data_IF_807869127098
#
_entry.id   IF_807869127098
#
_cell.length_a   1.000
_cell.length_b   1.000
_cell.length_c   1.000
_cell.angle_alpha   90.00
_cell.angle_beta   90.00
_cell.angle_gamma   90.00
#
_symmetry.space_group_name_H-M   'P 1'
#
loop_
_entity.id
_entity.type
_entity.pdbx_description
1 polymer ?
#
# COMPACT_ATOMS: atom_id res chain seq x y z
N UNK A 1 13.33 -1.92 15.81
CA UNK A 1 12.92 -0.97 14.34
C UNK A 1 12.16 -2.07 12.92
N UNK A 2 11.39 -2.38 12.60
CA UNK A 2 11.01 -3.25 11.18
C UNK A 2 11.52 -2.32 10.05
N UNK A 3 12.00 -2.94 8.72
CA UNK A 3 12.56 -2.40 7.34
C UNK A 3 10.99 -2.95 6.98
N UNK A 4 10.43 -2.81 6.09
CA UNK A 4 9.34 -2.83 5.15
C UNK A 4 10.26 -3.48 3.98
N UNK A 5 9.66 -4.34 3.43
CA UNK A 5 9.79 -4.89 2.25
C UNK A 5 9.46 -4.34 1.15
N UNK A 6 10.32 -3.81 0.15
CA UNK A 6 9.73 -3.69 -1.19
C UNK A 6 8.59 -4.60 -1.74
N UNK A 7 7.80 -4.21 -2.50
CA UNK A 7 6.71 -4.50 -3.73
C UNK A 7 7.31 -5.65 -4.52
N UNK A 8 6.86 -6.54 -4.72
CA UNK A 8 7.37 -7.63 -5.69
C UNK A 8 5.82 -8.00 -6.73
N UNK A 9 6.66 -8.26 -7.68
CA UNK A 9 5.18 -9.35 -8.97
C UNK A 9 4.75 -10.55 -8.11
N UNK A 10 3.37 -10.57 -7.54
CA UNK A 10 2.83 -11.18 -6.69
C UNK A 10 2.81 -12.76 -7.54
N UNK A 11 2.89 -13.89 -6.17
CA UNK A 11 2.32 -15.65 -6.67
C UNK A 11 1.91 -15.70 -5.62
N UNK A 12 0.87 -14.61 -4.86
CA UNK A 12 0.07 -14.86 -3.69
C UNK A 12 0.66 -14.74 -2.11
N UNK A 13 2.01 -14.40 -2.48
CA UNK A 13 2.86 -13.98 -1.25
C UNK A 13 2.05 -12.54 -0.79
N UNK A 14 2.56 -12.02 0.19
CA UNK A 14 2.32 -10.90 0.94
C UNK A 14 4.09 -10.18 1.25
N UNK A 15 4.04 -8.86 1.29
CA UNK A 15 5.25 -8.12 1.42
C UNK A 15 5.58 -8.45 3.21
N UNK A 16 6.97 -8.29 3.20
CA UNK A 16 7.22 -8.43 5.00
C UNK A 16 6.61 -7.19 5.30
N UNK A 17 6.08 -7.10 6.28
CA UNK A 17 5.34 -5.71 7.14
C UNK A 17 4.29 -5.33 6.65
N UNK A 18 3.65 -5.96 6.46
CA UNK A 18 1.51 -5.58 6.12
C UNK A 18 2.11 -5.24 4.63
N UNK A 19 2.98 -5.23 3.52
CA UNK A 19 1.89 -5.33 2.12
C UNK A 19 1.05 -6.27 1.60
N UNK A 20 0.13 -6.00 1.61
CA UNK A 20 -0.77 -6.87 1.08
C UNK A 20 -0.21 -7.88 -0.73
N UNK A 21 -0.89 -8.76 -0.95
CA UNK A 21 -0.57 -9.73 -1.64
C UNK A 21 -1.41 -8.95 -3.16
N UNK A 22 -0.98 -8.63 -4.35
CA UNK A 22 -1.73 -8.68 -5.25
C UNK A 22 -2.21 -9.89 -5.78
N UNK A 23 -3.35 -9.91 -7.17
CA UNK A 23 -4.13 -11.04 -7.39
C UNK A 23 -2.95 -11.49 -8.43
N UNK A 24 -2.98 -12.92 -7.85
CA UNK A 24 -1.89 -14.16 -8.52
C UNK A 24 -2.89 -14.54 -9.81
N UNK A 25 -3.53 -14.26 -10.74
CA UNK A 25 -3.95 -15.31 -11.83
C UNK A 25 -4.13 -14.57 -12.73
N UNK A 26 -4.18 -15.26 -13.30
CA UNK A 26 -4.09 -15.09 -15.39
C UNK A 26 -2.88 -14.70 -15.40
N UNK A 27 -2.08 -14.37 -16.83
CA UNK A 27 -0.89 -14.73 -17.49
C UNK A 27 -0.59 -13.23 -17.12
N UNK A 28 -0.03 -12.20 -16.17
CA UNK A 28 0.39 -11.66 -15.67
C UNK A 28 -0.57 -11.08 -14.26
N UNK A 29 0.58 -11.80 -12.97
CA UNK A 29 -0.55 -11.15 -12.02
C UNK A 29 0.23 -9.46 -11.42
N UNK A 30 -1.12 -8.89 -10.55
CA UNK A 30 -0.86 -8.00 -9.91
C UNK A 30 0.22 -7.53 -8.51
N UNK A 31 0.77 -6.78 -8.66
CA UNK A 31 2.29 -6.40 -7.67
C UNK A 31 2.12 -6.34 -6.17
N UNK A 32 2.21 -6.93 -5.19
CA UNK A 32 2.82 -6.84 -4.02
C UNK A 32 2.32 -5.34 -3.54
N UNK A 33 1.79 -4.34 -2.62
CA UNK A 33 2.12 -3.96 -1.84
C UNK A 33 3.44 -3.53 -1.12
N UNK A 34 4.33 -2.47 -0.99
CA UNK A 34 5.17 -2.66 0.24
C UNK A 34 4.84 -2.45 1.42
N UNK A 35 5.59 -2.87 2.12
CA UNK A 35 5.60 -3.16 3.58
C UNK A 35 5.58 -1.80 4.20
N UNK A 36 5.16 -1.32 5.54
CA UNK A 36 5.58 -0.57 6.03
C UNK A 36 6.87 -0.74 6.83
N UNK A 37 8.16 0.66 7.13
CA UNK A 37 8.73 0.49 8.17
C UNK A 37 8.63 1.26 9.74
N UNK A 38 9.00 0.82 10.58
CA UNK A 38 8.35 1.64 11.98
C UNK A 38 9.59 1.13 13.31
N UNK A 39 9.66 2.17 13.85
CA UNK A 39 10.23 2.36 15.20
C UNK A 39 9.17 1.90 16.56
N UNK A 40 9.49 1.30 16.95
CA UNK A 40 8.43 0.55 18.26
C UNK A 40 9.26 0.60 19.49
N UNK A 41 9.25 0.51 20.69
CA UNK A 41 9.85 0.21 22.11
C UNK A 41 9.13 -1.76 21.61
N UNK A 42 8.55 -2.48 21.76
CA UNK A 42 8.20 -3.63 21.42
C UNK A 42 8.44 -4.05 20.09
N UNK A 43 8.89 -5.11 19.99
CA UNK A 43 9.57 -6.50 19.11
C UNK A 43 7.92 -6.74 18.39
N UNK A 44 8.24 -6.92 17.10
CA UNK A 44 7.39 -7.82 16.07
C UNK A 44 6.74 -6.81 14.63
N UNK A 45 6.16 -7.62 14.20
CA UNK A 45 5.65 -6.38 12.70
C UNK A 45 4.41 -5.60 13.30
N UNK A 46 4.55 -4.94 12.27
CA UNK A 46 3.49 -3.71 12.50
C UNK A 46 2.12 -4.49 13.11
N UNK A 47 1.37 -5.03 12.30
CA UNK A 47 0.31 -6.14 12.61
C UNK A 47 -0.10 -6.58 13.92
N UNK A 48 1.13 -7.19 14.35
CA UNK A 48 1.22 -8.21 15.82
C UNK A 48 1.31 -7.10 17.04
N UNK A 49 1.60 -5.68 16.80
CA UNK A 49 1.32 -4.48 17.83
C UNK A 49 -0.07 -4.07 18.04
N UNK A 50 -1.09 -4.64 17.33
CA UNK A 50 -2.37 -3.72 17.22
C UNK A 50 -2.59 -3.13 18.88
N UNK A 51 -3.01 -4.67 19.39
CA UNK A 51 -2.90 -4.34 20.85
C UNK A 51 -2.13 -3.82 21.87
N UNK A 52 -0.95 -2.97 21.19
CA UNK A 52 -0.02 -2.24 22.03
C UNK A 52 0.56 -1.18 20.95
N UNK A 53 -0.41 -0.26 20.58
CA UNK A 53 -0.13 0.61 19.70
C UNK A 53 0.02 2.09 20.19
N UNK A 54 0.81 2.23 21.41
CA UNK A 54 1.60 3.04 22.35
C UNK A 54 2.70 2.67 22.58
N UNK A 55 3.29 1.59 21.90
CA UNK A 55 4.57 1.22 21.63
C UNK A 55 5.05 1.71 20.28
N UNK A 56 3.92 2.21 19.79
CA UNK A 56 4.77 2.35 18.00
C UNK A 56 5.00 4.28 18.12
N UNK A 57 6.48 3.95 17.47
CA UNK A 57 7.27 5.67 17.84
C UNK A 57 6.68 6.23 16.50
N UNK A 58 6.92 5.49 15.62
CA UNK A 58 6.79 6.38 14.28
C UNK A 58 6.34 5.39 13.18
N UNK A 59 5.45 5.55 11.73
CA UNK A 59 5.55 4.38 10.69
C UNK A 59 5.58 5.68 9.83
N UNK A 60 6.51 5.17 8.53
CA UNK A 60 6.45 5.33 6.94
C UNK A 60 5.69 4.24 6.23
N UNK A 61 4.18 4.24 6.14
CA UNK A 61 3.74 4.06 4.62
C UNK A 61 4.10 3.07 3.46
N UNK A 62 4.03 2.17 3.02
CA UNK A 62 4.48 1.51 2.32
C UNK A 62 3.54 1.70 0.59
N UNK A 63 4.37 1.92 -0.16
CA UNK A 63 3.23 2.17 -1.50
C UNK A 63 2.54 0.92 -1.86
N UNK A 64 1.38 1.44 -2.67
CA UNK A 64 0.49 0.45 -2.98
C UNK A 64 1.09 0.10 -4.20
N UNK A 65 0.78 -1.46 -4.80
CA UNK A 65 1.28 -2.24 -5.33
C UNK A 65 0.72 -1.74 -6.87
N UNK A 66 1.43 -1.83 -8.35
CA UNK A 66 0.39 -2.04 -9.81
C UNK A 66 -0.38 -2.63 -9.89
N UNK A 67 -0.95 -2.78 -10.58
CA UNK A 67 -2.00 -4.26 -11.56
C UNK A 67 -0.63 -4.92 -12.69
N UNK A 68 -1.45 -5.86 -12.77
CA UNK A 68 -0.25 -7.00 -13.70
C UNK A 68 -0.53 -6.16 -15.21
N UNK A 69 0.16 -6.21 -16.34
CA UNK A 69 -0.52 -5.40 -17.52
C UNK A 69 0.21 -6.61 -18.78
N UNK A 70 0.06 -7.35 -19.50
CA UNK A 70 0.45 -8.20 -20.51
C UNK A 70 -0.73 -8.37 -21.50
N UNK A 71 -2.02 -7.94 -20.97
CA UNK A 71 -2.86 -8.17 -22.03
C UNK A 71 -3.13 -6.75 -23.02
N UNK A 72 -3.48 -7.33 -24.33
CA UNK A 72 -3.66 -6.46 -25.48
C UNK A 72 -4.11 -5.09 -25.39
N UNK A 73 -4.64 -5.12 -23.74
CA UNK A 73 -4.79 -3.61 -23.42
C UNK A 73 -3.77 -2.92 -22.05
N UNK A 74 -3.49 -2.17 -23.24
CA UNK A 74 -2.43 -1.34 -22.54
C UNK A 74 -2.59 -0.72 -20.90
N UNK A 75 -3.03 -1.01 -20.27
CA UNK A 75 -3.96 -0.32 -19.02
C UNK A 75 -3.37 -1.35 -17.50
N UNK A 76 -2.31 -0.27 -17.38
CA UNK A 76 -1.53 -0.30 -16.28
C UNK A 76 -1.68 0.57 -15.23
N UNK A 77 -2.63 -0.15 -14.13
CA UNK A 77 -2.52 1.55 -13.03
C UNK A 77 -1.60 1.25 -12.11
N UNK A 78 -0.77 2.55 -11.44
CA UNK A 78 0.00 2.37 -10.72
C UNK A 78 -0.40 2.50 -9.25
N UNK A 79 0.06 1.78 -8.41
CA UNK A 79 -0.07 2.16 -6.75
C UNK A 79 0.16 3.55 -6.09
N UNK A 80 -0.42 3.57 -5.55
CA UNK A 80 -0.65 4.80 -4.75
C UNK A 80 0.66 4.89 -3.92
N UNK A 81 1.16 5.87 -3.55
CA UNK A 81 2.53 6.38 -2.62
C UNK A 81 1.93 6.08 -1.54
N UNK A 82 2.70 5.65 -0.62
CA UNK A 82 2.59 5.41 1.13
C UNK A 82 3.22 6.90 1.63
N UNK A 83 2.69 6.76 2.97
CA UNK A 83 3.21 8.03 4.13
C UNK A 83 2.44 8.95 4.20
N UNK A 84 3.31 10.39 4.78
CA UNK A 84 1.68 11.51 5.19
C UNK A 84 1.36 10.51 6.29
N UNK A 85 -0.09 11.51 6.65
CA UNK A 85 -1.27 11.19 7.26
C UNK A 85 -2.46 10.67 6.87
N UNK A 86 -2.23 10.36 5.26
CA UNK A 86 -2.86 9.30 4.36
C UNK A 86 -2.32 9.01 3.11
N UNK A 87 -2.06 7.81 2.59
CA UNK A 87 -1.87 7.01 1.68
C UNK A 87 -2.71 8.01 0.79
N UNK A 88 -1.81 7.80 -0.71
CA UNK A 88 -2.98 7.87 -1.35
C UNK A 88 -3.23 7.13 -2.45
N UNK A 89 -4.35 7.03 -3.25
CA UNK A 89 -4.99 6.19 -4.03
C UNK A 89 -4.18 5.42 -4.97
N UNK A 90 -4.17 4.21 -5.76
CA UNK A 90 -3.69 3.98 -6.97
C UNK A 90 -4.22 4.84 -7.85
N UNK A 91 -4.17 4.41 -9.03
CA UNK A 91 -4.40 5.03 -10.17
C UNK A 91 -5.02 3.74 -10.89
N UNK A 92 -6.02 4.12 -11.64
CA UNK A 92 -6.69 2.81 -12.29
C UNK A 92 -6.29 3.69 -14.08
N UNK A 93 -6.25 2.63 -14.68
CA UNK A 93 -5.69 3.32 -16.59
C UNK A 93 -6.68 2.52 -17.23
N UNK A 94 -7.42 3.05 -17.93
CA UNK A 94 -8.64 2.48 -19.34
C UNK A 94 -9.81 2.76 -19.23
N UNK A 95 -11.16 2.58 -19.82
CA UNK A 95 -12.12 2.86 -20.40
C UNK A 95 -12.97 2.16 -18.61
N UNK A 96 -12.20 1.02 -18.19
CA UNK A 96 -13.12 0.77 -17.43
C UNK A 96 -12.89 0.80 -15.71
N UNK A 97 -12.29 1.77 -15.42
CA UNK A 97 -12.22 2.50 -14.55
C UNK A 97 -13.40 3.01 -13.31
N UNK A 98 -14.28 2.76 -13.83
CA UNK A 98 -15.64 3.20 -13.85
C UNK A 98 -16.34 1.77 -12.85
N UNK A 99 -15.71 0.93 -13.47
CA UNK A 99 -16.53 -0.20 -12.66
C UNK A 99 -15.20 -1.55 -11.91
N UNK A 100 -14.00 -0.73 -12.21
CA UNK A 100 -13.04 -1.47 -11.29
C UNK A 100 -11.71 -0.29 -10.83
N UNK A 101 -12.57 0.20 -9.91
CA UNK A 101 -11.62 1.41 -9.08
C UNK A 101 -10.01 0.94 -8.29
N UNK A 102 -8.83 1.78 -8.29
CA UNK A 102 -7.86 1.68 -8.01
C UNK A 102 -8.28 1.87 -6.21
N UNK A 103 -7.58 0.96 -5.11
CA UNK A 103 -7.68 1.02 -4.05
C UNK A 103 -7.24 2.37 -3.44
N UNK A 104 -8.38 2.55 -2.50
CA UNK A 104 -7.71 4.35 -1.70
C UNK A 104 -6.96 4.03 -0.79
N UNK A 105 -5.92 5.12 -0.37
CA UNK A 105 -5.04 4.79 0.45
C UNK A 105 -5.66 5.16 2.22
N UNK A 106 -4.90 4.30 3.01
CA UNK A 106 -5.35 3.80 4.60
C UNK A 106 -5.03 5.65 5.04
N UNK A 107 -5.93 5.80 6.12
CA UNK A 107 -5.88 6.93 6.56
C UNK A 107 -5.31 6.73 8.22
N UNK A 108 -5.69 7.98 8.81
CA UNK A 108 -4.88 7.63 10.59
C UNK A 108 -5.90 6.68 11.63
N UNK A 109 -6.99 6.22 11.05
CA UNK A 109 -8.33 5.88 11.83
C UNK A 109 -8.74 5.03 11.18
N UNK A 110 -8.81 4.28 9.68
CA UNK A 110 -9.00 3.02 8.95
C UNK A 110 -8.56 3.03 7.39
N UNK A 111 -8.25 1.77 7.53
CA UNK A 111 -7.56 1.27 6.40
C UNK A 111 -8.20 1.70 4.92
N UNK A 112 -7.54 1.64 4.00
CA UNK A 112 -8.14 2.16 2.74
C UNK A 112 -9.03 1.01 1.81
N UNK A 113 -10.06 1.39 0.88
CA UNK A 113 -11.19 0.32 0.62
C UNK A 113 -10.83 0.03 -0.49
N UNK A 114 -11.46 -1.39 -0.87
CA UNK A 114 -10.96 -2.19 -2.27
C UNK A 114 -12.45 -2.02 -2.78
N UNK A 115 -12.46 -2.03 -4.12
CA UNK A 115 -13.91 -2.50 -4.76
C UNK A 115 -14.03 -3.85 -5.20
N UNK A 116 -12.84 -4.78 -4.72
CA UNK A 116 -13.66 -6.55 -5.18
C UNK A 116 -13.32 -6.74 -3.50
N UNK A 117 -14.37 -8.57 -3.33
CA UNK A 117 -13.91 -8.83 -1.99
C UNK A 117 -12.41 -9.10 -2.30
N UNK A 118 -12.30 -8.51 -1.35
CA UNK A 118 -10.16 -8.59 -0.96
C UNK A 118 -10.49 -8.55 0.65
N UNK A 119 -9.47 -9.22 0.63
CA UNK A 119 -9.16 -9.65 2.11
C UNK A 119 -8.95 -7.67 2.54
N UNK A 120 -9.64 -7.31 3.55
CA UNK A 120 -9.73 -6.16 3.74
C UNK A 120 -8.14 -5.08 4.40
N UNK A 121 -7.46 -4.05 3.86
CA UNK A 121 -6.85 -3.30 4.88
C UNK A 121 -7.03 -3.10 6.41
N UNK A 122 -6.28 -2.64 7.26
CA UNK A 122 -6.36 -2.43 8.64
C UNK A 122 -4.81 -2.07 9.11
N UNK A 123 -4.73 -1.89 10.71
CA UNK A 123 -3.37 -1.50 11.30
C UNK A 123 -2.49 -2.31 10.53
N UNK A 124 -1.71 -1.89 9.88
CA UNK A 124 -0.46 -2.35 10.23
C UNK A 124 -0.30 -3.51 8.76
N UNK A 125 -1.44 -3.51 7.80
CA UNK A 125 -2.11 -4.24 6.98
C UNK A 125 -2.52 -3.87 5.48
N UNK A 126 -1.98 -3.63 4.50
CA UNK A 126 -2.31 -3.24 3.27
C UNK A 126 -3.43 -4.52 3.28
N UNK A 127 -4.66 -4.25 2.38
CA UNK A 127 -5.55 -4.81 1.44
C UNK A 127 -4.81 -5.90 0.53
N UNK A 128 -5.08 -7.16 0.73
CA UNK A 128 -4.76 -8.54 -0.67
C UNK A 128 -6.09 -8.17 -1.14
N UNK A 129 -5.65 -8.41 -2.98
CA UNK A 129 -6.36 -7.97 -3.86
C UNK A 129 -6.87 -9.45 -4.51
N UNK A 130 -8.31 -9.62 -4.36
CA UNK A 130 -9.44 -10.43 -4.74
C UNK A 130 -8.77 -11.68 -5.87
N UNK A 131 -8.72 -12.94 -5.69
CA UNK A 131 -8.48 -13.94 -6.78
C UNK A 131 -9.40 -14.75 -7.80
N UNK A 132 -10.57 -13.12 -8.31
CA UNK A 132 -11.37 -13.38 -8.91
C UNK A 132 -10.67 -13.75 -10.26
N UNK A 133 -10.72 -14.84 -11.11
CA UNK A 133 -10.34 -15.58 -12.58
C UNK A 133 -10.02 -15.05 -13.46
N UNK A 134 -11.33 -14.10 -14.11
CA UNK A 134 -11.70 -13.89 -15.55
C UNK A 134 -11.39 -13.20 -16.14
N UNK A 135 -10.26 -12.03 -15.76
CA UNK A 135 -9.31 -11.13 -16.68
C UNK A 135 -8.06 -11.00 -16.82
N UNK A 136 -7.83 -10.39 -17.48
CA UNK A 136 -6.27 -10.82 -18.38
C UNK A 136 -5.27 -9.43 -17.17
N UNK A 137 -6.02 -8.62 -16.43
CA UNK A 137 -5.09 -7.52 -15.65
C UNK A 137 -6.04 -7.77 -14.26
N UNK A 138 -4.65 -8.03 -13.72
CA UNK A 138 -4.49 -8.26 -12.11
C UNK A 138 -4.88 -7.14 -11.46
N UNK A 139 -5.48 -6.70 -10.21
CA UNK A 139 -5.34 -5.61 -9.33
C UNK A 139 -4.15 -5.70 -8.59
N UNK A 140 -3.00 -4.79 -8.24
CA UNK A 140 -2.67 -4.64 -7.68
C UNK A 140 -2.94 -4.57 -5.87
N UNK A 141 -2.05 -4.97 -5.04
CA UNK A 141 -1.87 -5.07 -3.53
C UNK A 141 -1.85 -4.00 -2.76
N UNK A 142 -2.52 -3.48 -2.19
CA UNK A 142 -2.30 -2.35 -0.90
C UNK A 142 -0.52 -2.34 0.15
N UNK A 143 -0.54 -1.07 0.42
CA UNK A 143 0.72 -0.64 0.77
C UNK A 143 0.18 -1.02 2.72
N UNK A 144 1.63 -1.55 3.41
CA UNK A 144 1.19 -1.40 5.01
C UNK A 144 1.58 0.10 5.34
N UNK A 145 0.75 -0.24 6.43
CA UNK A 145 1.30 1.51 7.38
C UNK A 145 0.26 1.80 8.76
N UNK A 146 0.46 2.25 9.65
CA UNK A 146 -0.10 2.66 10.69
C UNK A 146 -1.65 2.04 10.16
N UNK A 147 -2.33 2.40 9.58
CA UNK A 147 -3.41 1.60 8.43
C UNK A 147 -2.86 1.43 7.09
N UNK A 148 -3.15 0.47 6.32
CA UNK A 148 -2.76 0.01 5.26
C UNK A 148 -3.62 0.56 4.55
N UNK A 149 -3.42 0.48 2.73
CA UNK A 149 -3.88 0.74 1.81
C UNK A 149 -5.46 0.13 1.37
N UNK A 150 -5.90 -0.67 0.76
CA UNK A 150 -6.75 -1.32 -0.23
C UNK A 150 -6.30 -1.13 -1.15
N UNK A 151 -6.83 -2.68 -1.80
CA UNK A 151 -6.52 -3.42 -2.76
C UNK A 151 -6.84 -2.64 -4.58
N UNK A 152 -6.16 -2.84 -5.33
CA UNK A 152 -6.88 -2.48 -6.44
C UNK A 152 -7.99 -3.05 -7.06
N UNK A 153 -8.56 -3.11 -7.89
CA UNK A 153 -9.90 -4.37 -8.40
C UNK A 153 -9.18 -4.59 -9.68
N UNK A 154 -9.71 -5.81 -10.42
CA UNK A 154 -9.22 -6.31 -11.39
C UNK A 154 -9.07 -5.27 -12.34
N UNK A 155 -8.67 -5.79 -13.88
CA UNK A 155 -9.05 -4.80 -15.29
C UNK A 155 -7.63 -3.44 -15.04
N UNK A 156 -7.09 -3.10 -14.29
CA UNK A 156 -5.87 -2.38 -13.77
C UNK A 156 -6.02 -1.31 -12.86
N UNK A 157 -6.68 -1.41 -12.13
CA UNK A 157 -6.86 -0.86 -10.88
C UNK A 157 -5.41 -1.33 -9.71
N UNK A 158 -4.16 -0.18 -9.65
CA UNK A 158 -3.26 0.21 -8.74
C UNK A 158 -4.18 -0.13 -7.05
N UNK A 159 -3.48 -0.71 -6.18
CA UNK A 159 -3.30 -0.67 -4.77
C UNK A 159 -3.32 1.07 -4.28
N UNK A 160 -4.09 1.27 -3.29
CA UNK A 160 -3.62 2.18 -2.40
C UNK A 160 -1.79 2.13 -1.57
N UNK A 161 -1.32 3.16 -1.01
CA UNK A 161 -0.74 3.72 0.07
C UNK A 161 -1.34 3.49 0.87
N UNK A 162 -0.28 3.09 2.28
CA UNK A 162 -0.41 2.82 3.89
C UNK A 162 -0.21 4.24 4.24
N UNK A 163 -0.70 4.58 5.70
CA UNK A 163 -0.52 6.22 5.67
C UNK A 163 0.54 6.19 6.92
N UNK A 164 1.28 6.67 7.21
CA UNK A 164 1.94 6.90 7.96
C UNK A 164 1.97 7.40 9.30
N UNK A 165 2.33 7.77 10.61
CA UNK A 165 2.26 8.01 11.83
C UNK A 165 3.19 8.24 12.38
N UNK A 166 3.22 9.37 13.54
CA UNK A 166 4.58 9.54 14.37
C UNK A 166 3.54 10.13 15.94
N UNK A 167 3.99 9.48 16.66
CA UNK A 167 3.77 9.35 18.05
C UNK A 167 3.81 10.91 18.32
N UNK A 168 2.76 10.68 19.34
CA UNK A 168 3.05 12.46 20.16
C UNK A 168 3.72 12.53 21.54
N UNK A 169 4.87 11.84 21.56
CA UNK A 169 5.80 12.00 22.27
C UNK A 169 7.01 12.16 21.52
N UNK A 170 7.25 12.04 20.22
CA UNK A 170 8.07 12.78 19.28
C UNK A 170 8.00 13.51 19.02
N UNK A 171 8.65 15.13 18.57
CA UNK A 171 8.37 16.26 18.52
C UNK A 171 8.68 16.68 16.75
N UNK A 172 7.59 16.54 16.06
CA UNK A 172 8.09 15.98 14.64
C UNK A 172 7.70 17.47 13.76
N UNK A 173 8.53 18.03 13.34
CA UNK A 173 8.47 19.24 12.22
C UNK A 173 7.34 19.24 11.03
N UNK A 174 7.26 17.75 10.74
CA UNK A 174 6.53 17.75 8.71
C UNK A 174 6.78 16.21 8.33
N UNK A 175 5.43 15.64 8.57
CA UNK A 175 4.93 14.10 7.88
C UNK A 175 4.53 14.60 6.41
N UNK A 176 5.93 13.48 5.53
CA UNK A 176 5.32 14.22 4.04
C UNK A 176 4.94 12.71 3.36
N UNK A 177 3.88 12.86 2.37
CA UNK A 177 3.37 11.73 1.42
C UNK A 177 4.87 11.23 0.98
N UNK A 178 4.83 9.97 0.39
CA UNK A 178 6.09 9.55 -0.51
C UNK A 178 6.12 9.72 -1.73
N UNK A 179 5.10 10.44 -2.29
CA UNK A 179 5.26 11.28 -3.87
C UNK A 179 5.58 12.63 -3.83
N UNK A 180 5.72 13.33 -2.25
CA UNK A 180 6.54 14.42 -2.19
C UNK A 180 8.18 14.26 -2.09
N UNK A 181 9.05 15.18 -2.94
CA UNK A 181 10.31 15.58 -2.84
C UNK A 181 10.57 16.07 -1.22
N UNK A 182 11.65 15.53 -0.41
CA UNK A 182 11.90 15.24 0.69
C UNK A 182 12.93 16.89 1.09
N UNK A 183 12.65 17.87 1.17
CA UNK A 183 13.90 18.77 1.80
C UNK A 183 15.56 18.36 2.10
N UNK A 184 15.99 18.54 1.34
CA UNK A 184 17.34 17.82 2.47
C UNK A 184 17.79 18.77 3.29
N UNK A 185 18.36 18.86 4.28
CA UNK A 185 18.27 20.17 5.44
C UNK A 185 20.27 20.77 4.84
N UNK A 186 21.04 19.95 4.06
CA UNK A 186 21.96 20.02 3.62
C UNK A 186 22.20 20.99 1.91
N UNK A 187 20.81 21.53 1.61
CA UNK A 187 20.49 22.24 0.28
C UNK A 187 20.98 21.54 -1.15
N UNK A 188 20.56 20.24 -1.26
CA UNK A 188 20.33 19.36 -2.29
C UNK A 188 19.48 18.18 -2.34
N UNK A 189 18.49 18.39 -3.42
CA UNK A 189 17.75 17.65 -3.93
C UNK A 189 17.95 16.07 -4.20
N UNK A 190 17.61 15.05 -2.97
CA UNK A 190 17.59 13.50 -3.02
C UNK A 190 16.79 13.10 -4.11
N UNK A 191 17.19 12.92 -5.16
CA UNK A 191 16.92 12.03 -5.82
C UNK A 191 16.63 10.26 -6.04
#
# INVERSE_FOLDING_TARGET
>A
MAVGQQGFKSSSSTAYNGGGAGNPNGADPGYTGGGATHIATANGALASLSANQNAVLLVAGGGGGAAGGTCVCSYQGNGGAGGGTSGITGICSGNDCGYRPAGTGGTQVAGGTSQTPAIAAGFGLGATASTLTNDCIQGGGGGGGWYGGGAGGQAGGGGGGGSGYVSNLLTVTQVLAGNVSMPNPRGGVMT
#
